data_IF_562986461355
#
_entry.id   IF_562986461355
#
_cell.length_a   1.000
_cell.length_b   1.000
_cell.length_c   1.000
_cell.angle_alpha   90.00
_cell.angle_beta   90.00
_cell.angle_gamma   90.00
#
_symmetry.space_group_name_H-M   'P 1'
#
loop_
_entity.id
_entity.type
_entity.pdbx_description
1 polymer ?
#
# COMPACT_ATOMS: atom_id res chain seq x y z
N UNK A 1 -12.52 19.84 26.75
CA UNK A 1 -12.49 20.08 24.96
C UNK A 1 -11.05 18.90 24.61
N UNK A 2 -11.11 18.55 23.44
CA UNK A 2 -10.25 17.69 22.87
C UNK A 2 -9.02 18.71 22.77
N UNK A 3 -7.81 18.46 23.02
CA UNK A 3 -6.92 18.99 22.61
C UNK A 3 -6.78 19.09 21.53
N UNK A 4 -6.71 20.24 20.54
CA UNK A 4 -6.32 20.53 19.30
C UNK A 4 -4.95 19.78 18.69
N UNK A 5 -5.12 19.16 18.05
CA UNK A 5 -2.99 18.55 17.71
C UNK A 5 -2.62 19.68 16.29
N UNK A 6 -1.42 19.92 16.55
CA UNK A 6 -0.71 20.68 15.94
C UNK A 6 -0.44 19.48 14.64
N UNK A 7 -0.07 20.08 13.46
CA UNK A 7 0.09 19.55 12.12
C UNK A 7 1.76 18.93 12.63
N UNK A 8 2.38 18.65 13.23
CA UNK A 8 3.89 18.19 13.93
C UNK A 8 3.19 17.21 15.01
N UNK A 9 2.45 17.57 15.41
CA UNK A 9 1.96 16.01 16.52
C UNK A 9 1.41 14.95 15.78
N UNK A 10 0.33 15.44 14.40
CA UNK A 10 -0.17 14.56 13.85
C UNK A 10 0.59 13.76 12.96
N UNK A 11 1.68 14.33 12.29
CA UNK A 11 2.72 13.73 11.82
C UNK A 11 3.80 12.50 12.73
N UNK A 12 3.88 12.82 13.88
CA UNK A 12 4.47 11.70 14.78
C UNK A 12 3.09 10.84 14.46
N UNK A 13 2.43 11.27 15.19
CA UNK A 13 1.27 10.01 15.09
C UNK A 13 0.90 8.94 14.26
N UNK A 14 1.13 9.49 12.93
CA UNK A 14 0.93 8.84 11.47
C UNK A 14 2.19 7.82 12.00
N UNK A 15 3.29 8.44 12.10
CA UNK A 15 4.38 7.45 11.93
C UNK A 15 4.82 6.80 12.77
N UNK A 16 4.00 6.51 14.32
CA UNK A 16 4.20 6.13 15.40
C UNK A 16 4.36 4.79 14.89
N UNK A 17 5.36 3.78 15.72
CA UNK A 17 5.09 2.45 16.00
C UNK A 17 4.12 1.38 16.44
N UNK A 18 3.40 1.81 17.01
CA UNK A 18 2.61 0.88 17.71
C UNK A 18 0.80 1.54 16.83
N UNK A 19 1.01 1.73 15.91
CA UNK A 19 0.20 2.52 14.62
C UNK A 19 -0.56 1.55 14.17
N UNK A 20 -1.71 0.52 14.03
CA UNK A 20 -1.48 -0.33 13.25
C UNK A 20 -1.33 -0.56 11.95
N UNK A 21 -0.54 -1.32 11.22
CA UNK A 21 -0.03 -1.15 9.85
C UNK A 21 -1.20 -2.66 9.07
N UNK A 22 -0.75 -2.48 7.56
CA UNK A 22 -1.34 -3.23 6.60
C UNK A 22 -1.78 -4.35 7.23
N UNK A 23 -0.77 -5.05 8.10
CA UNK A 23 -0.86 -6.80 8.42
C UNK A 23 -2.19 -6.68 9.32
N UNK A 24 -2.09 -5.83 10.26
CA UNK A 24 -2.91 -5.81 11.36
C UNK A 24 -4.39 -5.55 10.89
N UNK A 25 -4.37 -4.66 9.42
CA UNK A 25 -6.20 -4.55 8.93
C UNK A 25 -6.24 -5.73 8.55
N UNK A 26 -5.21 -6.24 7.79
CA UNK A 26 -5.60 -7.57 7.16
C UNK A 26 -5.94 -8.84 8.30
N UNK A 27 -4.98 -8.92 8.73
CA UNK A 27 -5.94 -9.57 10.18
C UNK A 27 -7.16 -9.39 11.39
N UNK A 28 -7.89 -8.50 10.78
CA UNK A 28 -8.53 -7.77 11.69
C UNK A 28 -10.08 -7.82 10.90
N UNK A 29 -10.07 -7.56 9.84
CA UNK A 29 -11.06 -7.21 9.22
C UNK A 29 -11.34 -8.42 7.66
N UNK A 30 -10.30 -9.43 7.73
CA UNK A 30 -10.07 -10.43 6.52
C UNK A 30 -10.50 -11.58 7.09
N UNK A 31 -10.68 -12.71 6.56
CA UNK A 31 -10.70 -14.34 6.87
C UNK A 31 -9.33 -14.78 4.92
N UNK A 32 -9.43 -15.68 5.84
CA UNK A 32 -8.68 -16.73 4.63
C UNK A 32 -7.31 -16.12 3.21
N UNK A 33 -6.90 -15.28 4.12
CA UNK A 33 -5.68 -14.37 3.65
C UNK A 33 -4.43 -15.09 2.58
N UNK A 34 -4.81 -15.35 1.57
CA UNK A 34 -3.42 -15.65 0.82
C UNK A 34 -2.56 -14.57 0.28
N UNK A 35 -1.21 -14.75 0.81
CA UNK A 35 -0.28 -13.67 0.04
C UNK A 35 0.07 -13.99 -1.11
N UNK A 36 0.18 -13.20 -2.01
CA UNK A 36 0.45 -13.48 -3.30
C UNK A 36 1.88 -12.73 -3.75
N UNK A 37 3.27 -13.82 -3.69
CA UNK A 37 4.25 -12.68 -3.55
C UNK A 37 4.75 -12.72 -4.99
N UNK A 38 6.09 -11.69 -5.30
CA UNK A 38 6.74 -11.60 -6.45
C UNK A 38 6.19 -11.01 -7.59
N UNK A 39 6.97 -10.11 -8.63
CA UNK A 39 6.45 -8.88 -9.52
C UNK A 39 5.98 -9.80 -11.32
N UNK A 40 6.50 -11.41 -11.07
CA UNK A 40 6.36 -12.35 -12.06
C UNK A 40 7.49 -11.67 -13.62
N UNK A 41 8.64 -10.86 -12.97
CA UNK A 41 9.54 -10.93 -14.16
C UNK A 41 10.99 -11.52 -13.42
N UNK A 42 11.30 -11.56 -12.00
CA UNK A 42 12.24 -11.76 -11.12
C UNK A 42 12.64 -11.43 -9.71
N UNK A 43 11.88 -10.64 -9.34
CA UNK A 43 11.59 -9.81 -7.93
C UNK A 43 10.91 -10.15 -7.07
N UNK A 44 10.62 -10.37 -5.74
CA UNK A 44 9.62 -10.22 -4.54
C UNK A 44 10.28 -8.66 -3.77
N UNK A 45 9.75 -8.05 -3.72
CA UNK A 45 9.38 -6.58 -2.90
C UNK A 45 8.12 -6.67 -1.43
N UNK A 46 9.11 -7.05 -0.22
CA UNK A 46 8.76 -7.33 0.78
C UNK A 46 7.27 -6.03 1.59
N UNK A 47 7.75 -4.70 0.97
CA UNK A 47 7.53 -3.56 1.32
C UNK A 47 5.84 -3.29 0.85
N UNK A 48 5.60 -4.19 0.01
CA UNK A 48 4.44 -4.62 -0.73
C UNK A 48 3.60 -5.55 -0.04
N UNK A 49 2.84 -5.38 0.80
CA UNK A 49 2.30 -6.97 1.33
C UNK A 49 0.69 -6.72 0.39
N UNK A 50 0.32 -8.20 -0.48
CA UNK A 50 -0.77 -8.18 -1.31
C UNK A 50 -1.49 -9.86 -1.32
N UNK A 51 -2.29 -9.75 -2.08
CA UNK A 51 -3.22 -10.93 -2.01
C UNK A 51 -4.29 -11.32 -2.48
N UNK A 52 -5.32 -12.16 -2.14
CA UNK A 52 -6.65 -12.51 -2.05
C UNK A 52 -7.09 -12.62 -0.91
N UNK A 53 -8.34 -12.37 -0.34
CA UNK A 53 -8.91 -12.52 0.76
C UNK A 53 -10.49 -12.86 0.97
N UNK A 54 -11.30 -12.87 2.34
CA UNK A 54 -12.57 -12.78 1.96
C UNK A 54 -12.93 -11.77 3.34
N UNK A 55 -13.62 -10.61 2.38
CA UNK A 55 -14.37 -9.58 3.31
C UNK A 55 -15.68 -9.83 3.37
N UNK A 56 -16.22 -10.25 4.94
CA UNK A 56 -17.40 -10.71 4.91
C UNK A 56 -18.29 -11.62 4.06
N UNK A 57 -17.18 -12.54 3.82
CA UNK A 57 -17.78 -13.80 2.66
C UNK A 57 -17.37 -13.61 1.17
N UNK A 58 -16.97 -12.44 1.05
CA UNK A 58 -16.61 -12.17 -0.47
C UNK A 58 -15.17 -11.87 -0.97
N UNK A 59 -15.18 -12.63 -2.03
CA UNK A 59 -13.67 -12.72 -2.22
C UNK A 59 -13.11 -11.29 -2.57
N UNK A 60 -11.87 -10.74 -2.28
CA UNK A 60 -11.51 -9.17 -2.68
C UNK A 60 -9.89 -9.63 -2.89
N UNK A 61 -9.38 -8.36 -3.60
CA UNK A 61 -7.87 -8.24 -3.56
C UNK A 61 -7.42 -7.38 -2.73
N UNK A 62 -6.50 -7.21 -1.66
CA UNK A 62 -5.93 -6.70 -0.43
C UNK A 62 -4.88 -6.28 -1.26
N UNK A 63 -4.26 -5.08 -1.19
CA UNK A 63 -2.65 -4.47 -1.90
C UNK A 63 -2.27 -3.71 -0.58
N UNK A 64 -1.32 -3.40 0.43
CA UNK A 64 -0.68 -2.40 0.92
C UNK A 64 0.75 -2.31 1.14
N UNK A 65 1.05 -1.24 1.49
CA UNK A 65 2.67 -1.27 2.20
C UNK A 65 2.92 -1.66 3.69
N UNK A 66 3.84 -2.04 3.66
CA UNK A 66 4.22 -2.89 5.03
C UNK A 66 5.27 -2.21 5.37
N UNK A 67 5.09 -1.51 7.13
CA UNK A 67 6.11 -0.97 7.45
C UNK A 67 6.36 -1.73 8.90
N UNK A 68 7.67 -2.28 8.97
CA UNK A 68 7.82 -2.90 10.36
C UNK A 68 7.33 -2.61 11.77
N UNK A 69 7.12 -3.40 12.64
CA UNK A 69 7.52 -2.62 14.13
C UNK A 69 9.06 -2.96 15.30
N UNK A 70 9.34 -3.52 14.20
CA UNK A 70 10.97 -3.83 14.62
C UNK A 70 11.84 -2.95 13.90
N UNK A 71 13.58 -2.86 13.94
CA UNK A 71 14.43 -2.15 13.41
C UNK A 71 14.56 -3.32 12.24
N UNK A 72 15.28 -4.28 12.25
CA UNK A 72 14.69 -5.60 11.66
C UNK A 72 14.26 -5.75 10.85
N UNK A 73 12.83 -5.53 10.68
CA UNK A 73 11.17 -5.78 10.00
C UNK A 73 11.70 -4.54 9.49
N UNK A 74 11.94 -3.39 9.66
CA UNK A 74 11.88 -2.33 8.99
C UNK A 74 12.54 -1.95 7.90
N UNK A 75 13.93 -2.63 8.09
CA UNK A 75 15.23 -2.79 6.68
C UNK A 75 14.64 -3.82 5.90
N UNK A 76 13.95 -5.06 6.35
CA UNK A 76 13.41 -6.09 5.65
C UNK A 76 12.30 -5.20 4.48
N UNK A 77 11.54 -4.35 4.96
CA UNK A 77 10.77 -4.22 4.21
C UNK A 77 10.82 -2.67 3.68
N UNK A 78 11.94 -2.48 3.56
CA UNK A 78 12.88 -0.87 3.10
C UNK A 78 12.04 0.25 3.56
N UNK A 79 11.56 0.21 5.30
CA UNK A 79 11.10 1.21 5.72
C UNK A 79 10.29 1.83 4.94
N UNK A 80 8.73 0.81 4.36
CA UNK A 80 7.41 0.73 4.20
C UNK A 80 8.15 1.64 2.26
N UNK A 81 9.16 1.84 2.26
CA UNK A 81 9.46 2.32 0.60
C UNK A 81 9.58 1.20 -0.38
N UNK A 82 8.85 0.99 -1.94
CA UNK A 82 8.48 0.43 -2.42
C UNK A 82 9.89 0.46 -3.59
N UNK A 83 10.03 -0.55 -3.80
CA UNK A 83 11.01 -0.65 -5.32
C UNK A 83 10.04 -0.40 -6.20
N UNK A 84 10.06 -0.56 -7.18
CA UNK A 84 10.15 -0.83 -8.93
C UNK A 84 8.82 -2.59 -8.98
N UNK A 85 9.36 -3.63 -8.20
CA UNK A 85 9.15 -4.54 -8.31
C UNK A 85 7.68 -4.46 -7.50
N UNK A 86 8.01 -3.87 -5.75
CA UNK A 86 6.39 -3.46 -5.26
C UNK A 86 5.36 -3.33 -6.20
N UNK A 87 5.64 -2.39 -7.13
CA UNK A 87 4.69 -1.62 -7.76
C UNK A 87 4.08 -2.39 -8.95
N UNK A 88 5.07 -2.99 -9.36
CA UNK A 88 5.06 -4.30 -10.85
C UNK A 88 4.05 -5.33 -10.34
N UNK A 89 4.19 -5.75 -8.79
CA UNK A 89 3.77 -6.67 -7.56
C UNK A 89 2.26 -5.81 -7.71
N UNK A 90 1.73 -5.22 -7.26
CA UNK A 90 0.48 -4.43 -7.07
C UNK A 90 -0.26 -4.39 -8.60
N UNK A 91 0.52 -3.83 -9.20
CA UNK A 91 -0.25 -3.85 -11.34
C UNK A 91 -0.77 -5.36 -11.20
N UNK A 92 0.40 -6.57 -10.68
CA UNK A 92 0.12 -7.70 -10.90
C UNK A 92 -1.36 -8.29 -10.47
N UNK A 93 -1.33 -8.25 -9.51
CA UNK A 93 -2.81 -7.94 -8.27
C UNK A 93 -3.66 -7.32 -8.76
N UNK A 94 -3.69 -6.41 -9.16
CA UNK A 94 -4.91 -5.61 -10.12
C UNK A 94 -5.51 -5.91 -11.07
N UNK A 95 -4.84 -6.81 -12.38
CA UNK A 95 -4.61 -7.40 -13.48
C UNK A 95 -6.00 -8.52 -13.03
N UNK A 96 -5.18 -9.06 -11.88
CA UNK A 96 -5.76 -10.38 -11.43
C UNK A 96 -7.64 -10.24 -10.72
N UNK A 97 -7.25 -9.11 -10.24
CA UNK A 97 -8.43 -8.71 -9.63
C UNK A 97 -9.77 -8.05 -10.71
N UNK A 98 -9.53 -7.17 -11.44
CA UNK A 98 -10.07 -7.14 -12.75
C UNK A 98 -10.38 -8.32 -13.73
N UNK A 99 -9.58 -9.28 -14.10
CA UNK A 99 -9.89 -10.78 -14.50
C UNK A 99 -10.69 -11.53 -13.75
N UNK A 100 -10.89 -11.51 -12.74
CA UNK A 100 -11.81 -11.94 -11.63
C UNK A 100 -12.60 -11.58 -10.80
N UNK A 101 -13.18 -10.58 -11.54
CA UNK A 101 -14.32 -9.32 -10.63
C UNK A 101 -14.03 -9.01 -9.05
N UNK A 102 -13.15 -8.89 -8.56
CA UNK A 102 -13.15 -9.24 -7.27
C UNK A 102 -12.82 -7.42 -7.21
N UNK A 103 -13.27 -6.93 -5.85
CA UNK A 103 -13.05 -5.55 -5.63
C UNK A 103 -11.45 -5.53 -4.91
N UNK A 104 -10.84 -4.41 -5.50
CA UNK A 104 -9.50 -3.94 -4.55
C UNK A 104 -9.50 -3.15 -3.50
N UNK A 105 -9.10 -3.76 -2.57
CA UNK A 105 -8.99 -2.72 -0.72
C UNK A 105 -7.49 -2.77 -0.85
N UNK A 106 -6.81 -1.17 -1.01
CA UNK A 106 -5.46 -0.51 -0.71
C UNK A 106 -5.55 -0.10 0.57
N UNK A 107 -3.88 -0.30 0.95
CA UNK A 107 -4.21 0.38 2.58
C UNK A 107 -2.94 1.30 2.23
N UNK A 108 -2.91 2.00 2.60
CA UNK A 108 -1.79 3.26 2.21
C UNK A 108 -1.17 3.93 3.36
N UNK A 109 -0.03 2.99 3.63
CA UNK A 109 1.31 3.56 4.95
C UNK A 109 2.86 3.85 4.14
N UNK A 110 3.29 4.96 3.60
CA UNK A 110 4.52 5.08 3.06
C UNK A 110 5.26 6.69 3.21
N UNK A 111 5.94 6.59 3.57
CA UNK A 111 6.99 7.72 3.36
C UNK A 111 7.16 8.21 2.00
N UNK A 112 7.16 7.44 0.94
CA UNK A 112 7.58 7.49 -0.61
C UNK A 112 7.64 6.04 -1.14
N UNK A 113 8.65 6.41 -2.44
CA UNK A 113 9.24 4.89 -3.36
C UNK A 113 10.23 4.92 -3.15
N UNK A 114 11.29 3.79 -2.80
CA UNK A 114 12.49 4.13 -2.52
C UNK A 114 13.33 4.72 -3.66
N UNK A 115 14.45 5.44 -3.54
CA UNK A 115 15.07 6.71 -3.72
C UNK A 115 15.86 6.00 -4.48
N UNK A 116 16.80 4.77 -4.26
CA UNK A 116 17.74 4.73 -4.71
C UNK A 116 18.20 4.40 -6.32
N UNK A 117 19.54 4.32 -6.36
CA UNK A 117 19.86 4.27 -7.84
C UNK A 117 19.50 3.01 -8.75
N UNK A 118 19.93 2.63 -8.33
CA UNK A 118 19.45 0.67 -8.46
C UNK A 118 17.93 0.88 -8.76
N UNK A 119 16.98 1.21 -7.87
CA UNK A 119 15.62 1.58 -8.46
C UNK A 119 15.42 2.31 -9.67
N UNK A 120 16.00 3.36 -9.63
CA UNK A 120 15.87 4.30 -10.74
C UNK A 120 15.85 3.32 -12.39
N UNK A 121 17.38 2.67 -12.01
CA UNK A 121 17.66 2.12 -13.15
C UNK A 121 16.60 0.71 -13.11
N UNK A 122 16.31 0.37 -12.49
CA UNK A 122 15.07 -0.99 -12.75
C UNK A 122 13.44 -0.49 -12.89
N UNK A 123 13.37 1.35 -13.72
CA UNK A 123 11.96 1.76 -13.57
C UNK A 123 11.52 2.32 -12.88
N UNK A 124 11.98 2.63 -11.82
CA UNK A 124 11.26 3.13 -10.29
C UNK A 124 10.05 4.32 -11.06
N UNK A 125 10.19 5.10 -11.48
CA UNK A 125 9.34 6.13 -12.45
C UNK A 125 8.40 5.53 -13.05
N UNK A 126 8.39 4.60 -14.35
CA UNK A 126 7.86 3.67 -14.90
C UNK A 126 6.85 3.22 -14.44
N UNK A 127 7.04 2.13 -13.31
CA UNK A 127 6.32 1.43 -12.27
C UNK A 127 5.84 2.26 -11.84
N UNK A 128 5.84 3.12 -10.90
CA UNK A 128 4.68 3.84 -10.03
C UNK A 128 3.36 4.56 -11.59
N UNK A 129 4.18 5.56 -12.09
CA UNK A 129 3.39 5.70 -13.30
C UNK A 129 2.40 4.68 -14.00
N UNK A 130 2.84 3.37 -14.02
CA UNK A 130 1.64 2.21 -14.96
C UNK A 130 0.94 2.35 -13.98
N UNK A 131 1.57 1.57 -12.72
CA UNK A 131 0.08 1.70 -11.53
C UNK A 131 -0.31 2.56 -11.01
N UNK A 132 -0.10 3.93 -11.27
CA UNK A 132 -1.80 5.13 -11.25
C UNK A 132 -2.54 4.88 -12.40
N UNK A 133 -1.80 4.77 -14.00
CA UNK A 133 -2.54 4.36 -15.01
C UNK A 133 -3.46 3.42 -14.71
N UNK A 134 -2.66 2.07 -14.62
CA UNK A 134 -3.33 0.68 -14.39
C UNK A 134 -4.80 0.93 -13.24
N UNK A 135 -4.64 1.46 -12.05
CA UNK A 135 -5.34 1.36 -10.83
C UNK A 135 -6.88 2.24 -11.88
N UNK A 136 -6.46 3.39 -12.19
CA UNK A 136 -6.92 4.66 -12.56
C UNK A 136 -8.03 3.78 -13.65
N UNK A 137 -7.83 2.93 -14.08
CA UNK A 137 -8.78 1.99 -15.38
C UNK A 137 -9.07 0.44 -15.05
N UNK A 138 -9.45 0.39 -13.49
CA UNK A 138 -9.81 -0.58 -13.38
C UNK A 138 -11.62 -0.24 -13.05
N UNK A 139 -12.31 -1.31 -13.51
CA UNK A 139 -13.37 -1.50 -13.75
C UNK A 139 -14.36 -1.97 -12.33
N UNK A 140 -13.57 -2.85 -12.02
CA UNK A 140 -14.11 -3.03 -10.09
C UNK A 140 -13.77 -1.64 -9.53
N UNK A 141 -14.83 -2.43 -8.19
CA UNK A 141 -14.23 -1.46 -7.34
C UNK A 141 -13.34 -1.73 -6.23
N UNK A 142 -12.96 0.06 -6.19
CA UNK A 142 -11.74 -0.02 -5.64
C UNK A 142 -11.61 1.03 -4.30
N UNK A 143 -11.56 0.47 -3.22
CA UNK A 143 -11.55 1.46 -1.96
C UNK A 143 -10.01 1.70 -1.37
N UNK A 144 -9.55 2.82 -1.32
CA UNK A 144 -8.25 3.23 -0.99
C UNK A 144 -8.75 3.73 0.70
N UNK A 145 -7.83 3.40 2.03
CA UNK A 145 -7.68 3.44 3.05
C UNK A 145 -6.53 3.71 3.16
N UNK A 146 -5.79 5.53 3.63
CA UNK A 146 -4.84 5.91 4.36
C UNK A 146 -4.57 5.74 5.47
N UNK A 147 -3.94 4.50 6.26
CA UNK A 147 -3.56 4.52 7.38
C UNK A 147 -2.80 4.86 8.43
N UNK A 148 -1.47 5.43 7.67
CA UNK A 148 -0.68 6.34 8.25
C UNK A 148 -0.40 7.01 7.36
N UNK A 149 1.27 7.25 7.01
CA UNK A 149 1.60 8.54 5.95
C UNK A 149 1.61 7.89 4.38
N UNK A 150 0.91 8.89 4.21
CA UNK A 150 1.19 9.01 1.84
C UNK A 150 2.38 9.42 1.60
N UNK A 151 3.41 9.31 1.15
CA UNK A 151 3.97 10.26 0.71
C UNK A 151 4.07 10.36 -0.86
N UNK A 152 3.99 11.26 -1.33
CA UNK A 152 4.46 11.62 -3.08
C UNK A 152 3.68 10.35 -3.89
N UNK A 153 4.66 10.47 -5.10
CA UNK A 153 3.99 9.65 -6.50
C UNK A 153 3.78 8.24 -5.80
N UNK A 154 5.10 7.72 -4.57
CA UNK A 154 4.69 6.20 -3.96
C UNK A 154 3.67 5.69 -3.39
N UNK A 155 2.92 6.72 -2.63
CA UNK A 155 1.74 6.80 -2.05
C UNK A 155 0.61 6.37 -3.02
N UNK A 156 0.78 7.63 -3.80
CA UNK A 156 -0.50 7.57 -5.17
C UNK A 156 -0.33 6.63 -6.02
N UNK A 157 0.51 5.65 -6.00
CA UNK A 157 -0.03 4.09 -6.75
C UNK A 157 -0.68 3.66 -6.18
N UNK A 158 -1.15 3.53 -5.24
CA UNK A 158 -2.13 2.81 -4.71
C UNK A 158 -3.13 3.43 -4.11
N UNK A 159 -3.29 4.40 -4.19
CA UNK A 159 -4.01 5.68 -3.75
C UNK A 159 -5.95 6.17 -4.62
N UNK A 160 -4.89 5.73 -5.81
CA UNK A 160 -6.31 6.05 -6.68
C UNK A 160 -7.52 5.25 -6.70
N UNK A 161 -8.02 5.41 -5.88
CA UNK A 161 -9.41 4.45 -5.45
C UNK A 161 -11.21 5.44 -5.79
N UNK A 162 -11.85 4.74 -6.05
CA UNK A 162 -13.16 5.00 -6.20
C UNK A 162 -13.74 5.34 -4.88
N UNK A 163 -12.96 5.03 -3.75
CA UNK A 163 -13.35 5.95 -2.19
C UNK A 163 -12.12 5.79 -1.98
N UNK A 164 -11.74 6.96 -1.29
CA UNK A 164 -10.56 7.16 -0.67
C UNK A 164 -10.98 7.61 0.47
N UNK A 165 -10.45 7.02 1.74
CA UNK A 165 -10.91 6.98 3.22
C UNK A 165 -9.72 7.62 4.14
N UNK A 166 -9.28 8.56 4.91
CA UNK A 166 -8.51 8.69 5.83
C UNK A 166 -8.53 8.63 6.94
N UNK A 167 -7.45 7.69 7.84
CA UNK A 167 -8.13 7.59 8.98
C UNK A 167 -7.24 8.91 10.14
N UNK A 168 -8.08 8.64 11.07
CA UNK A 168 -7.68 9.88 12.09
C UNK A 168 -5.80 10.29 11.96
N UNK A 169 -5.48 11.67 12.44
CA UNK A 169 -3.99 11.76 12.33
C UNK A 169 -3.17 11.27 11.42
N UNK A 170 -4.00 10.61 9.97
CA UNK A 170 -2.94 9.91 9.10
C UNK A 170 -2.84 11.19 8.24
N UNK A 171 -1.24 11.41 7.23
CA UNK A 171 -1.37 12.42 6.38
C UNK A 171 -1.10 12.17 4.89
N UNK A 172 -1.23 12.99 4.50
CA UNK A 172 -0.94 12.78 2.97
C UNK A 172 -0.35 14.24 2.24
N UNK A 173 1.06 14.11 1.84
CA UNK A 173 1.57 15.26 1.01
C UNK A 173 2.78 14.86 -0.13
N UNK A 174 2.89 15.31 -0.87
CA UNK A 174 3.12 15.49 -2.06
C UNK A 174 4.62 16.41 -2.11
#
# INVERSE_FOLDING_TARGET
MAEILTAAQRVVLARHIARPGTADFIAALFTDFFEQKGDRQNREDPSILGGIALYKGHPVTVIGHRKGKTLEENVAYNFGMPGPEGYRKAQRLMDQAEKFKRPVITFVDTPGAYPGLEAEARGQGEAIASTIARMSCLTVPVVTVVIGEGGSGGALALAVGNRVLLLENAVYSV
#
